data_IF_252532824188
#
_entry.id   IF_252532824188
#
_cell.length_a   1.000
_cell.length_b   1.000
_cell.length_c   1.000
_cell.angle_alpha   90.00
_cell.angle_beta   90.00
_cell.angle_gamma   90.00
#
_symmetry.space_group_name_H-M   'P 1'
#
loop_
_entity.id
_entity.type
_entity.pdbx_description
1 polymer ?
#
# COMPACT_ATOMS: atom_id res chain seq x y z
N UNK A 1 -28.30 -10.03 -3.69
CA UNK A 1 -27.28 -9.97 -2.30
C UNK A 1 -26.76 -10.79 -2.49
N UNK A 2 -26.88 -12.37 -2.50
CA UNK A 2 -25.73 -12.93 -2.35
C UNK A 2 -25.15 -13.03 -3.79
N UNK A 3 -25.26 -12.93 -4.67
CA UNK A 3 -24.55 -12.69 -5.90
C UNK A 3 -23.28 -11.87 -6.25
N UNK A 4 -23.91 -10.60 -5.35
CA UNK A 4 -22.84 -9.64 -5.25
C UNK A 4 -21.60 -9.20 -4.14
N UNK A 5 -21.89 -9.70 -2.95
CA UNK A 5 -21.05 -10.16 -1.96
C UNK A 5 -20.35 -11.30 -2.48
N UNK A 6 -20.40 -12.62 -2.97
CA UNK A 6 -19.25 -13.58 -3.69
C UNK A 6 -18.71 -12.83 -4.83
N UNK A 7 -18.98 -11.64 -5.77
CA UNK A 7 -18.47 -11.04 -6.62
C UNK A 7 -17.25 -9.99 -6.14
N UNK A 8 -17.36 -9.19 -5.03
CA UNK A 8 -16.74 -8.07 -4.25
C UNK A 8 -16.03 -9.15 -3.56
N UNK A 9 -15.92 -10.39 -2.58
CA UNK A 9 -14.96 -11.16 -2.00
C UNK A 9 -13.97 -11.94 -3.22
N UNK A 10 -14.36 -12.72 -4.09
CA UNK A 10 -13.47 -13.20 -5.49
C UNK A 10 -12.60 -12.39 -5.89
N UNK A 11 -13.33 -10.99 -6.43
CA UNK A 11 -12.26 -9.93 -6.73
C UNK A 11 -11.45 -9.25 -5.60
N UNK A 12 -11.79 -9.22 -4.04
CA UNK A 12 -10.88 -8.61 -3.42
C UNK A 12 -9.91 -10.21 -3.30
N UNK A 13 -9.83 -11.05 -3.36
CA UNK A 13 -8.85 -12.04 -3.45
C UNK A 13 -8.30 -12.34 -4.57
N UNK A 14 -8.74 -12.24 -5.65
CA UNK A 14 -7.92 -11.59 -6.83
C UNK A 14 -7.00 -10.55 -6.81
N UNK A 15 -7.27 -9.71 -6.33
CA UNK A 15 -6.43 -8.47 -5.75
C UNK A 15 -5.42 -8.51 -5.12
N UNK A 16 -5.54 -9.55 -3.75
CA UNK A 16 -4.58 -10.02 -2.91
C UNK A 16 -3.75 -10.56 -3.72
N UNK A 17 -3.87 -11.53 -4.51
CA UNK A 17 -3.07 -12.73 -4.95
C UNK A 17 -2.29 -11.74 -5.79
N UNK A 18 -2.48 -10.68 -6.51
CA UNK A 18 -2.03 -10.24 -8.29
C UNK A 18 -0.95 -9.10 -7.15
N UNK A 19 -1.72 -8.09 -6.44
CA UNK A 19 -0.86 -7.52 -5.79
C UNK A 19 -0.03 -7.68 -4.92
N UNK A 20 -0.12 -8.84 -4.12
CA UNK A 20 1.11 -10.14 -4.02
C UNK A 20 2.38 -9.75 -4.78
N UNK A 21 1.93 -10.81 -5.47
CA UNK A 21 2.66 -11.34 -6.64
C UNK A 21 3.69 -10.09 -7.47
N UNK A 22 2.86 -8.71 -7.69
CA UNK A 22 3.60 -7.33 -8.17
C UNK A 22 4.59 -7.10 -7.08
N UNK A 23 4.21 -7.42 -5.52
CA UNK A 23 5.00 -6.30 -4.36
C UNK A 23 6.18 -7.41 -4.32
N UNK A 24 5.72 -8.67 -4.17
CA UNK A 24 6.91 -9.14 -4.06
C UNK A 24 7.87 -9.48 -5.04
N UNK A 25 7.31 -9.42 -6.52
CA UNK A 25 8.59 -9.03 -7.65
C UNK A 25 9.46 -7.51 -7.20
N UNK A 26 8.05 -6.38 -6.94
CA UNK A 26 8.98 -5.33 -6.79
C UNK A 26 10.15 -5.59 -5.64
N UNK A 27 9.98 -6.50 -4.53
CA UNK A 27 10.76 -6.93 -3.40
C UNK A 27 11.74 -7.17 -3.86
N UNK A 28 12.12 -8.01 -4.53
CA UNK A 28 12.91 -9.05 -5.03
C UNK A 28 13.88 -8.19 -5.57
N UNK A 29 13.30 -7.44 -7.03
CA UNK A 29 14.07 -6.35 -8.26
C UNK A 29 15.05 -5.63 -6.60
N UNK A 30 14.15 -4.86 -5.81
CA UNK A 30 14.71 -3.55 -5.09
C UNK A 30 15.99 -4.75 -4.25
N UNK A 31 15.69 -5.72 -3.74
CA UNK A 31 16.91 -6.62 -3.09
C UNK A 31 17.65 -6.94 -4.38
N UNK A 32 17.63 -7.28 -5.69
CA UNK A 32 18.81 -8.04 -6.31
C UNK A 32 19.82 -6.06 -6.83
N UNK A 33 18.97 -5.49 -7.02
CA UNK A 33 20.03 -3.96 -6.75
C UNK A 33 21.10 -3.71 -5.72
N UNK A 34 21.87 -4.38 -6.52
CA UNK A 34 23.36 -3.97 -6.07
C UNK A 34 24.36 -3.07 -5.97
N UNK A 35 23.95 -1.51 -5.46
CA UNK A 35 24.16 -0.28 -5.88
C UNK A 35 25.45 -0.18 -5.04
N UNK A 36 26.61 -0.14 -5.90
CA UNK A 36 28.27 0.05 -5.58
C UNK A 36 28.15 1.51 -4.53
N UNK A 37 27.41 1.81 -4.89
CA UNK A 37 27.01 3.53 -4.05
C UNK A 37 26.53 3.85 -3.58
N UNK A 38 27.06 4.30 -1.74
CA UNK A 38 26.82 4.44 -0.51
C UNK A 38 25.21 5.26 -0.78
N UNK A 39 25.29 6.28 -1.57
CA UNK A 39 23.90 7.87 -1.81
C UNK A 39 22.84 7.05 -2.00
N UNK A 40 23.08 5.76 -2.32
CA UNK A 40 22.03 4.91 -3.53
C UNK A 40 20.57 4.54 -1.87
N UNK A 41 21.56 3.98 -1.49
CA UNK A 41 21.52 2.97 -0.18
C UNK A 41 20.05 3.49 0.68
N UNK A 42 20.25 4.79 1.21
CA UNK A 42 18.81 5.21 1.82
C UNK A 42 17.62 5.36 0.61
N UNK A 43 17.71 5.43 -0.41
CA UNK A 43 16.69 6.08 -0.87
C UNK A 43 16.02 3.94 -1.17
N UNK A 44 16.94 3.89 -1.55
CA UNK A 44 16.56 1.92 -1.59
C UNK A 44 16.00 1.26 -0.36
N UNK A 45 16.65 1.77 0.63
CA UNK A 45 15.85 1.02 2.10
C UNK A 45 14.17 1.80 2.07
N UNK A 46 14.75 2.91 2.02
CA UNK A 46 13.01 3.95 1.84
C UNK A 46 12.23 3.04 0.86
N UNK A 47 12.13 2.71 -0.39
CA UNK A 47 12.00 1.97 -1.36
C UNK A 47 11.16 0.48 -1.29
N UNK A 48 11.63 0.05 0.11
CA UNK A 48 11.63 -1.84 0.40
C UNK A 48 11.08 -1.22 1.70
N UNK A 49 11.10 -0.49 2.18
CA UNK A 49 10.24 0.12 3.46
C UNK A 49 8.31 0.30 3.23
N UNK A 50 8.13 0.45 1.79
CA UNK A 50 7.03 1.26 1.42
C UNK A 50 6.98 -0.04 1.21
N UNK A 51 7.73 -0.57 0.02
CA UNK A 51 7.15 -1.93 -0.19
C UNK A 51 6.34 -3.01 0.20
N UNK A 52 7.11 -2.78 1.75
CA UNK A 52 6.72 -3.77 2.83
C UNK A 52 5.64 -3.05 3.03
N UNK A 53 5.28 -1.65 3.68
CA UNK A 53 3.99 -1.58 4.50
C UNK A 53 3.02 -1.68 2.83
N UNK A 54 3.12 -1.56 2.04
CA UNK A 54 2.28 -1.84 0.40
C UNK A 54 1.49 -3.40 0.76
N UNK A 55 2.40 -4.38 1.33
CA UNK A 55 2.05 -5.72 1.16
C UNK A 55 1.39 -6.08 2.51
N UNK A 56 1.72 -4.85 3.78
CA UNK A 56 0.82 -5.07 5.04
C UNK A 56 -0.36 -4.61 4.86
N UNK A 57 -0.57 -2.80 4.32
CA UNK A 57 -1.71 -2.48 4.00
C UNK A 57 -3.08 -3.46 2.84
N UNK A 58 -2.22 -3.98 1.63
CA UNK A 58 -2.70 -4.96 0.64
C UNK A 58 -3.71 -6.48 1.92
N UNK A 59 -2.79 -6.51 2.71
CA UNK A 59 -3.18 -8.08 3.43
C UNK A 59 -4.14 -7.61 4.32
N UNK A 60 -3.95 -6.72 5.60
CA UNK A 60 -4.74 -5.92 6.17
C UNK A 60 -6.36 -5.61 5.93
N UNK A 61 -6.75 -4.88 4.93
CA UNK A 61 -7.81 -4.66 4.37
C UNK A 61 -8.68 -5.66 3.50
N UNK A 62 -8.16 -6.30 2.23
CA UNK A 62 -8.27 -7.23 1.92
C UNK A 62 -8.79 -8.31 2.40
N UNK A 63 -7.94 -9.10 3.36
CA UNK A 63 -7.94 -10.07 4.15
C UNK A 63 -8.84 -10.25 5.05
N UNK A 64 -10.05 -8.91 5.56
CA UNK A 64 -10.99 -8.93 6.62
C UNK A 64 -11.55 -8.88 5.34
N UNK A 65 -12.21 -8.25 4.39
CA UNK A 65 -13.38 -8.30 3.27
C UNK A 65 -13.66 -9.74 2.44
N UNK A 66 -12.42 -10.18 2.74
CA UNK A 66 -12.20 -11.86 1.81
C UNK A 66 -13.11 -12.63 3.36
N UNK A 67 -12.47 -13.02 4.46
CA UNK A 67 -12.78 -13.20 5.61
C UNK A 67 -14.84 -13.21 5.79
N UNK A 68 -14.82 -11.64 6.15
CA UNK A 68 -15.91 -11.32 6.08
C UNK A 68 -17.34 -12.24 5.17
N UNK A 69 -16.63 -11.37 3.77
CA UNK A 69 -18.01 -12.00 2.79
C UNK A 69 -17.92 -13.44 2.63
N UNK A 70 -16.85 -14.15 2.52
CA UNK A 70 -17.00 -15.61 2.40
C UNK A 70 -17.48 -16.63 3.86
N UNK A 71 -16.96 -16.66 4.87
CA UNK A 71 -16.88 -17.41 5.84
C UNK A 71 -17.74 -16.43 6.62
N UNK A 72 -18.33 -15.34 6.56
CA UNK A 72 -19.47 -14.80 7.18
C UNK A 72 -18.69 -14.49 8.81
N UNK A 73 -16.86 -14.79 9.07
CA UNK A 73 -16.26 -15.17 10.35
C UNK A 73 -16.50 -13.20 10.73
N UNK A 74 -17.45 -12.92 10.98
CA UNK A 74 -17.69 -12.61 12.26
C UNK A 74 -17.12 -13.11 13.25
N UNK A 75 -16.52 -12.37 14.19
CA UNK A 75 -15.65 -13.32 15.42
C UNK A 75 -16.72 -13.64 16.65
N UNK A 76 -17.86 -14.74 16.47
CA UNK A 76 -18.89 -14.74 16.60
C UNK A 76 -18.07 -15.82 17.85
N UNK A 77 -17.43 -15.68 18.81
CA UNK A 77 -17.41 -16.56 20.21
C UNK A 77 -19.07 -17.03 20.55
N UNK A 78 -19.24 -18.18 20.32
CA UNK A 78 -20.47 -19.41 20.79
C UNK A 78 -19.98 -19.34 22.51
N UNK A 79 -20.56 -18.83 23.00
CA UNK A 79 -21.13 -19.55 24.37
C UNK A 79 -21.73 -20.77 24.34
N UNK A 80 -20.99 -21.21 25.43
CA UNK A 80 -21.47 -23.10 25.60
C UNK A 80 -22.47 -23.38 25.67
N UNK A 81 -23.48 -22.27 26.14
CA UNK A 81 -25.08 -22.30 26.09
C UNK A 81 -26.01 -22.13 24.79
N UNK A 82 -25.13 -22.08 23.46
CA UNK A 82 -25.79 -21.97 22.30
C UNK A 82 -26.59 -20.82 22.24
N UNK A 83 -26.39 -19.75 23.24
CA UNK A 83 -26.73 -18.28 22.69
C UNK A 83 -26.18 -17.45 22.50
N UNK A 84 -26.19 -16.62 21.53
CA UNK A 84 -25.29 -15.70 21.01
C UNK A 84 -25.54 -14.18 21.81
N UNK A 85 -24.62 -13.93 22.53
CA UNK A 85 -23.88 -13.07 23.56
C UNK A 85 -23.44 -11.71 22.76
N UNK A 86 -24.37 -10.92 21.96
CA UNK A 86 -23.66 -9.70 21.50
C UNK A 86 -22.33 -8.85 22.18
N UNK A 87 -22.12 -9.18 22.87
CA UNK A 87 -21.41 -8.32 24.29
C UNK A 87 -20.09 -9.46 24.35
N UNK A 88 -19.48 -10.09 23.42
CA UNK A 88 -18.56 -10.69 23.16
C UNK A 88 -17.21 -9.72 23.20
N UNK A 89 -16.30 -9.71 24.02
CA UNK A 89 -15.33 -8.69 24.07
C UNK A 89 -14.12 -8.71 21.75
N UNK A 90 -14.66 -10.16 21.87
CA UNK A 90 -14.43 -10.38 20.08
C UNK A 90 -15.33 -9.12 19.40
N UNK A 91 -16.03 -8.86 19.37
CA UNK A 91 -17.12 -8.21 18.56
C UNK A 91 -17.00 -7.01 18.78
N UNK A 92 -15.85 -6.39 19.86
CA UNK A 92 -15.70 -4.59 19.56
C UNK A 92 -14.64 -4.51 19.10
N UNK A 93 -13.69 -5.66 18.38
CA UNK A 93 -12.86 -5.85 17.33
C UNK A 93 -13.12 -5.12 16.21
N UNK A 94 -14.46 -5.59 15.79
CA UNK A 94 -15.17 -4.76 14.68
C UNK A 94 -14.96 -3.73 13.93
N UNK A 95 -15.78 -2.78 14.84
CA UNK A 95 -15.90 -1.46 15.20
C UNK A 95 -14.55 -0.35 15.19
N UNK A 96 -13.08 -0.86 15.84
CA UNK A 96 -12.17 -0.85 15.93
C UNK A 96 -11.26 -1.25 15.17
N UNK A 97 -11.48 -1.93 14.62
CA UNK A 97 -10.51 -2.81 13.17
C UNK A 97 -10.84 -1.23 12.19
N UNK A 98 -11.49 -0.69 11.58
CA UNK A 98 -11.82 0.22 10.93
C UNK A 98 -10.58 1.70 11.25
N UNK A 99 -11.11 1.96 13.08
CA UNK A 99 -9.87 2.60 13.37
C UNK A 99 -8.25 2.48 13.51
N UNK A 100 -8.22 1.25 13.49
CA UNK A 100 -7.12 0.55 13.53
C UNK A 100 -6.34 0.52 12.10
N UNK A 101 -7.29 0.42 11.10
CA UNK A 101 -6.70 0.46 9.73
C UNK A 101 -6.72 1.66 8.92
N UNK A 102 -7.58 2.81 9.57
CA UNK A 102 -7.29 4.29 9.65
C UNK A 102 -6.27 4.50 10.45
N UNK A 103 -5.92 4.43 11.92
CA UNK A 103 -4.73 5.02 12.28
C UNK A 103 -3.40 4.25 11.51
N UNK A 104 -2.86 2.95 12.11
CA UNK A 104 -1.98 2.13 11.87
C UNK A 104 -1.31 1.93 10.19
N UNK A 105 -2.44 1.40 9.49
CA UNK A 105 -2.52 1.68 8.22
C UNK A 105 -2.38 2.64 6.77
N UNK A 106 -3.48 3.70 7.25
CA UNK A 106 -3.21 4.92 6.56
C UNK A 106 -2.81 6.06 7.33
N UNK A 107 -2.50 6.09 8.17
CA UNK A 107 -2.14 7.52 9.16
C UNK A 107 -0.65 7.53 9.40
N UNK A 108 -0.22 6.28 9.67
CA UNK A 108 1.42 5.73 10.26
C UNK A 108 1.74 6.13 9.00
N UNK A 109 1.50 5.11 7.89
CA UNK A 109 2.43 5.08 6.87
C UNK A 109 2.23 6.21 6.46
N UNK A 110 1.49 7.56 5.98
CA UNK A 110 1.37 8.50 5.35
C UNK A 110 2.34 9.86 6.38
N UNK A 111 2.19 9.55 7.58
CA UNK A 111 3.15 10.58 8.37
C UNK A 111 4.47 10.28 8.25
N UNK A 112 4.84 8.66 8.59
CA UNK A 112 6.37 8.24 7.63
C UNK A 112 6.60 8.78 6.78
N UNK A 113 6.07 8.79 5.54
CA UNK A 113 6.03 8.73 4.28
C UNK A 113 6.25 10.17 4.29
N UNK A 114 5.63 11.19 5.15
CA UNK A 114 5.79 12.71 4.40
C UNK A 114 7.23 12.85 5.56
N UNK A 115 7.58 12.59 6.89
CA UNK A 115 8.65 13.19 7.31
C UNK A 115 9.98 12.11 6.34
N UNK A 116 9.86 11.03 5.88
CA UNK A 116 11.25 10.48 5.07
C UNK A 116 11.09 10.91 3.72
N UNK A 117 10.24 11.44 2.61
CA UNK A 117 10.31 13.02 1.81
C UNK A 117 10.27 13.63 2.19
N UNK A 118 10.29 14.79 3.19
CA UNK A 118 11.13 15.80 3.53
C UNK A 118 11.95 15.53 3.81
N UNK A 119 13.10 14.65 4.71
CA UNK A 119 14.32 14.22 4.92
C UNK A 119 14.64 14.32 3.88
N UNK A 120 14.65 13.30 2.87
CA UNK A 120 14.93 13.06 1.38
C UNK A 120 15.12 14.56 0.70
N UNK A 121 13.97 15.14 0.76
CA UNK A 121 13.97 16.60 -0.05
C UNK A 121 15.05 17.41 0.15
N UNK A 122 14.89 17.48 1.39
CA UNK A 122 15.75 18.62 2.57
C UNK A 122 17.19 18.51 2.19
N UNK A 123 17.50 17.12 2.44
CA UNK A 123 19.04 16.15 2.14
C UNK A 123 19.18 16.60 0.56
N UNK A 124 18.61 16.45 -0.33
CA UNK A 124 18.26 16.62 -1.92
C UNK A 124 18.92 18.67 -2.16
N UNK A 125 17.76 19.41 -1.25
CA UNK A 125 18.23 20.77 -1.67
C UNK A 125 19.33 20.98 -0.98
N UNK A 126 19.91 20.35 0.25
CA UNK A 126 21.21 21.02 1.25
C UNK A 126 22.31 20.38 0.34
N UNK A 127 22.90 19.04 -0.56
CA UNK A 127 23.29 19.06 -1.22
C UNK A 127 23.27 19.56 -2.18
N UNK A 128 22.52 19.92 -3.28
CA UNK A 128 22.26 21.02 -4.39
C UNK A 128 23.29 21.98 -3.95
N UNK A 129 23.50 22.90 -3.03
CA UNK A 129 23.94 23.54 -2.51
C UNK A 129 25.52 23.90 -2.94
N UNK A 130 25.77 22.14 -2.55
CA UNK A 130 27.33 21.95 -2.17
C UNK A 130 27.94 21.10 -3.40
N UNK A 131 27.07 20.79 -4.55
CA UNK A 131 27.57 20.18 -5.46
C UNK A 131 27.49 20.71 -6.99
N UNK A 132 28.42 20.80 -8.07
CA UNK A 132 28.31 21.84 -9.47
C UNK A 132 28.41 20.50 -9.86
N UNK A 133 27.95 19.33 -10.01
CA UNK A 133 28.03 18.07 -10.89
C UNK A 133 27.00 17.89 -11.64
N UNK A 134 26.37 18.32 -12.80
CA UNK A 134 25.32 18.27 -13.63
C UNK A 134 24.69 16.88 -13.94
N UNK A 135 25.54 15.68 -13.68
CA UNK A 135 25.11 14.45 -13.75
C UNK A 135 24.76 13.92 -12.11
N UNK A 136 24.51 14.18 -11.33
CA UNK A 136 23.74 14.09 -9.97
C UNK A 136 22.68 14.79 -10.18
N UNK A 137 21.89 15.59 -10.67
CA UNK A 137 21.00 16.41 -10.88
C UNK A 137 19.90 15.43 -11.45
N UNK A 138 20.02 14.81 -12.90
CA UNK A 138 19.16 13.98 -13.49
C UNK A 138 18.66 13.14 -12.69
N UNK A 139 19.83 12.76 -11.85
CA UNK A 139 19.29 10.82 -11.29
C UNK A 139 18.84 11.77 -9.85
N UNK A 140 18.86 12.44 -9.17
CA UNK A 140 17.94 13.43 -7.97
C UNK A 140 16.64 13.62 -8.67
N UNK A 141 16.59 14.12 -9.80
CA UNK A 141 14.89 14.27 -10.41
C UNK A 141 13.86 13.31 -10.53
N UNK A 142 15.04 12.39 -11.26
CA UNK A 142 13.66 11.10 -11.24
C UNK A 142 13.45 10.57 -9.99
N UNK A 143 14.45 10.17 -8.94
CA UNK A 143 13.82 9.43 -7.71
C UNK A 143 12.56 10.97 -6.84
N UNK A 144 13.29 12.06 -6.89
CA UNK A 144 11.60 12.93 -6.36
C UNK A 144 10.80 13.03 -7.32
N UNK A 145 10.75 12.92 -8.01
CA UNK A 145 9.59 12.83 -8.95
C UNK A 145 8.50 11.42 -8.44
N UNK A 146 9.34 10.08 -8.89
CA UNK A 146 8.81 9.07 -8.36
C UNK A 146 8.15 9.31 -7.25
N UNK A 147 9.16 9.77 -5.98
CA UNK A 147 8.15 9.91 -4.45
C UNK A 147 6.87 10.54 -3.83
N UNK A 148 7.12 11.92 -5.37
CA UNK A 148 5.97 12.93 -5.18
C UNK A 148 4.75 12.30 -5.80
N UNK A 149 4.98 11.58 -6.86
CA UNK A 149 3.98 10.84 -7.61
C UNK A 149 3.32 9.76 -6.40
N UNK A 150 4.21 9.25 -6.36
CA UNK A 150 3.63 7.40 -5.23
C UNK A 150 2.88 8.43 -3.77
N UNK A 151 3.21 9.43 -3.34
CA UNK A 151 2.55 9.81 -2.39
C UNK A 151 1.19 10.44 -2.96
N UNK A 152 1.41 11.35 -3.93
CA UNK A 152 -0.21 11.76 -4.22
C UNK A 152 -1.00 10.99 -4.96
N UNK A 153 -0.68 9.66 -5.50
CA UNK A 153 -1.26 8.43 -5.82
C UNK A 153 -2.02 7.91 -4.56
N UNK A 154 -1.31 7.71 -3.54
CA UNK A 154 -1.79 7.59 -2.25
C UNK A 154 -2.70 7.83 -2.54
N UNK A 155 -2.21 9.13 -1.52
CA UNK A 155 -3.10 10.00 -0.54
C UNK A 155 -4.53 10.43 -1.57
N UNK A 156 -4.33 10.22 -2.54
CA UNK A 156 -5.90 10.21 -3.67
C UNK A 156 -6.61 9.08 -3.46
N UNK A 157 -5.60 7.78 -3.45
CA UNK A 157 -6.44 6.43 -3.84
C UNK A 157 -6.80 6.04 -2.30
N UNK A 158 -6.25 6.28 -1.18
CA UNK A 158 -6.39 5.91 -0.10
C UNK A 158 -7.76 6.36 0.86
N UNK A 159 -7.06 7.91 0.88
CA UNK A 159 -8.08 8.67 1.70
C UNK A 159 -9.62 8.57 2.12
N UNK A 160 -9.62 8.79 0.84
CA UNK A 160 -11.03 8.52 0.70
C UNK A 160 -12.12 7.66 0.76
N UNK A 161 -11.37 6.42 0.52
CA UNK A 161 -12.28 5.12 0.75
C UNK A 161 -11.92 5.11 2.50
N UNK A 162 -10.82 5.21 2.97
CA UNK A 162 -10.76 5.10 4.14
C UNK A 162 -11.37 6.16 5.51
N UNK A 163 -11.65 7.36 4.51
CA UNK A 163 -12.53 8.23 5.78
C UNK A 163 -13.83 7.72 5.45
N UNK A 164 -14.58 7.45 4.30
CA UNK A 164 -15.30 6.85 4.10
C UNK A 164 -16.04 5.39 4.88
N UNK A 165 -15.25 4.92 4.89
CA UNK A 165 -15.56 3.39 5.65
C UNK A 165 -15.45 4.26 7.07
N UNK A 166 -14.16 4.84 7.54
CA UNK A 166 -14.72 5.14 9.02
C UNK A 166 -15.60 5.98 9.37
N UNK A 167 -16.11 7.00 8.80
CA UNK A 167 -16.98 7.93 9.27
C UNK A 167 -18.56 7.70 8.64
N UNK A 168 -18.31 7.11 7.63
CA UNK A 168 -19.87 7.09 6.69
C UNK A 168 -20.18 5.55 6.90
N UNK A 169 -20.06 4.51 7.46
CA UNK A 169 -20.08 2.68 7.41
C UNK A 169 -21.59 2.79 6.63
N UNK A 170 -22.74 3.34 6.87
CA UNK A 170 -24.10 3.19 6.77
C UNK A 170 -24.21 3.94 5.43
N UNK A 171 -23.10 4.50 4.37
CA UNK A 171 -23.00 4.89 3.20
C UNK A 171 -24.05 4.57 2.05
N UNK A 172 -23.76 5.20 1.28
CA UNK A 172 -24.00 4.23 -0.01
C UNK A 172 -23.17 3.44 -0.50
N UNK A 173 -23.67 2.58 -0.27
CA UNK A 173 -22.62 0.78 -1.21
C UNK A 173 -22.04 1.13 -2.01
N UNK A 174 -22.57 1.61 -3.21
CA UNK A 174 -22.28 1.54 -4.44
C UNK A 174 -20.75 2.50 -4.59
N UNK A 175 -20.75 3.86 -3.61
CA UNK A 175 -19.74 4.60 -3.11
C UNK A 175 -18.61 4.06 -2.67
N UNK A 176 -19.33 3.02 -1.99
CA UNK A 176 -17.90 2.74 -0.75
C UNK A 176 -17.59 1.57 -1.50
N UNK A 177 -18.00 0.70 -2.52
CA UNK A 177 -17.12 -0.31 -3.18
C UNK A 177 -16.52 0.70 -4.22
N UNK A 178 -16.86 1.86 -5.08
CA UNK A 178 -16.25 2.31 -5.51
C UNK A 178 -14.64 2.50 -4.97
N UNK A 179 -14.66 3.58 -4.27
CA UNK A 179 -14.27 3.54 -3.50
C UNK A 179 -13.18 3.00 -3.41
N UNK A 180 -13.42 2.03 -2.50
CA UNK A 180 -12.39 0.46 -1.93
C UNK A 180 -12.25 -0.27 -3.64
N UNK A 181 -12.33 -0.33 -4.48
CA UNK A 181 -11.75 -0.55 -6.07
C UNK A 181 -10.84 0.75 -6.47
N UNK A 182 -10.91 1.96 -6.08
CA UNK A 182 -10.05 2.92 -6.21
C UNK A 182 -8.89 2.59 -5.30
N UNK A 183 -8.90 2.43 -4.24
CA UNK A 183 -7.73 1.91 -2.93
C UNK A 183 -7.22 0.81 -3.25
N UNK A 184 -7.78 -0.37 -4.05
CA UNK A 184 -7.19 -1.37 -4.55
C UNK A 184 -5.93 -1.57 -5.87
N UNK A 185 -7.02 -0.45 -6.58
CA UNK A 185 -6.35 -0.13 -8.23
C UNK A 185 -4.65 0.49 -7.49
N UNK A 186 -4.76 1.52 -6.55
CA UNK A 186 -3.00 2.00 -6.20
C UNK A 186 -2.11 0.67 -5.69
N UNK A 187 -2.11 -0.27 -5.09
CA UNK A 187 -1.70 -1.24 -4.77
C UNK A 187 -1.41 -2.42 -5.45
N UNK A 188 -1.60 -2.50 -6.86
CA UNK A 188 -2.02 -2.90 -7.96
C UNK A 188 -0.53 -2.29 -8.89
N UNK A 189 -1.06 -1.06 -9.10
CA UNK A 189 -0.57 0.44 -9.85
C UNK A 189 0.78 0.78 -9.26
N UNK A 190 1.05 0.44 -8.05
CA UNK A 190 2.68 0.85 -7.29
C UNK A 190 3.41 0.05 -7.83
N UNK A 191 3.71 -1.53 -8.57
CA UNK A 191 5.04 -1.53 -9.11
C UNK A 191 4.79 -1.02 -10.79
N UNK A 192 3.86 -0.80 -11.89
CA UNK A 192 3.75 0.10 -12.89
C UNK A 192 4.34 1.31 -12.73
N UNK A 193 4.12 2.03 -11.57
CA UNK A 193 4.64 3.13 -11.32
C UNK A 193 6.27 3.48 -11.13
N UNK A 194 6.78 2.52 -10.27
CA UNK A 194 8.34 2.14 -10.13
C UNK A 194 8.84 1.68 -11.51
N UNK A 195 7.90 1.21 -12.04
CA UNK A 195 8.81 0.84 -13.50
C UNK A 195 9.20 2.25 -14.49
N UNK A 196 7.69 2.80 -14.39
CA UNK A 196 7.83 3.92 -15.22
C UNK A 196 8.67 5.16 -15.05
N UNK A 197 8.63 5.27 -13.48
CA UNK A 197 9.52 6.56 -13.03
C UNK A 197 11.28 6.47 -12.04
N UNK A 198 10.89 5.22 -12.15
CA UNK A 198 12.54 4.65 -11.58
C UNK A 198 13.32 3.86 -12.25
N UNK A 199 13.99 4.94 -13.13
CA UNK A 199 14.58 4.19 -14.40
C UNK A 199 15.66 2.57 -13.88
N UNK A 200 16.11 2.60 -12.82
CA UNK A 200 16.89 1.91 -12.37
C UNK A 200 16.54 0.61 -12.05
N UNK A 201 15.21 0.22 -11.46
CA UNK A 201 14.42 -1.01 -11.39
C UNK A 201 14.39 -1.27 -12.72
N UNK A 202 13.66 -0.54 -14.10
CA UNK A 202 13.25 -0.76 -15.31
C UNK A 202 14.57 -1.64 -15.53
N UNK A 203 15.90 -1.02 -15.48
CA UNK A 203 16.62 -1.62 -16.05
C UNK A 203 17.27 -2.87 -15.59
N UNK A 204 17.06 -3.22 -14.12
CA UNK A 204 16.92 -4.80 -13.78
C UNK A 204 16.48 -5.39 -14.18
N UNK A 205 14.76 -4.76 -14.50
CA UNK A 205 13.72 -5.76 -14.67
C UNK A 205 14.12 -6.35 -16.28
N UNK A 206 14.51 -5.34 -17.37
CA UNK A 206 15.08 -5.94 -18.71
C UNK A 206 16.24 -6.92 -18.38
N UNK A 207 17.46 -6.44 -17.13
CA UNK A 207 18.69 -7.50 -17.02
C UNK A 207 17.96 -8.76 -16.91
N UNK A 208 16.83 -8.95 -15.79
CA UNK A 208 16.17 -10.43 -15.17
C UNK A 208 15.74 -10.91 -16.55
N UNK A 209 14.96 -10.46 -17.95
CA UNK A 209 13.93 -10.74 -18.42
C UNK A 209 15.20 -11.31 -19.52
N UNK A 210 16.30 -11.00 -20.19
CA UNK A 210 16.88 -10.84 -20.80
C UNK A 210 18.22 -12.26 -20.68
N UNK A 211 18.52 -12.55 -19.24
CA UNK A 211 19.02 -13.46 -18.60
C UNK A 211 18.28 -14.98 -18.05
N UNK A 212 17.33 -15.12 -19.05
CA UNK A 212 16.45 -15.92 -19.26
C UNK A 212 16.72 -16.65 -20.77
#
# INVERSE_FOLDING_TARGET
>A
MAAQTLFVAYYSLALVIVGTLLSFVTCIILCRLKLRNRRAKSTLYYLRTIAIFDILMLYGWNLDHYLDGIYRFTLQTSSINGTIQVHSWAFSIYPLWDYINLGVYNCIPFILMVIFNSGIIYHLIHRHHRTTIRNSRIRHRSITITLITTKFLFLIMTVPATVAFAFFPDGNETILHLLDGILYTYHITSFPLYLITFGKCRREVFVCIKNK
#
